data_IF_948293742839
#
_entry.id   IF_948293742839
#
_cell.length_a   1.000
_cell.length_b   1.000
_cell.length_c   1.000
_cell.angle_alpha   90.00
_cell.angle_beta   90.00
_cell.angle_gamma   90.00
#
_symmetry.space_group_name_H-M   'P 1'
#
loop_
_entity.id
_entity.type
_entity.pdbx_description
1 polymer ?
#
# COMPACT_ATOMS: atom_id res chain seq x y z
N UNK A 1 7.51 -16.21 -2.82
CA UNK A 1 6.61 -14.96 -2.08
C UNK A 1 5.42 -14.80 -2.70
N UNK A 2 4.61 -14.14 -2.21
CA UNK A 2 3.73 -13.39 -3.35
C UNK A 2 3.96 -12.19 -3.89
N UNK A 3 3.32 -12.24 -4.88
CA UNK A 3 4.05 -10.65 -6.04
C UNK A 3 2.75 -10.10 -5.59
N UNK A 4 3.41 -8.49 -5.27
CA UNK A 4 2.03 -7.63 -4.91
C UNK A 4 1.73 -7.13 -6.35
N UNK A 5 0.38 -6.83 -6.50
CA UNK A 5 -0.22 -6.27 -7.65
C UNK A 5 0.28 -4.83 -8.26
N UNK A 6 0.44 -3.99 -6.84
CA UNK A 6 0.74 -2.70 -6.93
C UNK A 6 2.21 -2.62 -6.04
N UNK A 7 3.11 -1.50 -5.85
CA UNK A 7 3.32 -1.16 -5.36
C UNK A 7 3.77 0.30 -5.28
N UNK A 8 3.15 1.32 -4.54
CA UNK A 8 3.53 2.60 -4.22
C UNK A 8 4.55 3.10 -3.46
N UNK A 9 5.72 3.41 -4.26
CA UNK A 9 6.76 4.31 -3.20
C UNK A 9 6.86 5.80 -3.05
N UNK A 10 6.84 5.97 -1.75
CA UNK A 10 6.73 7.21 -1.23
C UNK A 10 8.18 7.66 -1.48
N UNK A 11 8.88 8.15 -2.38
CA UNK A 11 10.30 8.38 -2.53
C UNK A 11 10.15 9.99 -2.40
N UNK A 12 9.03 10.51 -2.90
CA UNK A 12 8.58 11.77 -3.03
C UNK A 12 7.71 12.24 -2.53
N UNK A 13 7.32 13.60 -2.55
CA UNK A 13 6.30 14.46 -2.30
C UNK A 13 4.99 14.04 -3.27
N UNK A 14 3.48 13.77 -3.21
CA UNK A 14 2.66 14.18 -4.12
C UNK A 14 2.95 12.72 -5.22
N UNK A 15 3.29 11.73 -4.69
CA UNK A 15 3.54 10.90 -6.06
C UNK A 15 2.16 10.38 -6.33
N UNK A 16 1.81 10.72 -7.40
CA UNK A 16 0.75 9.83 -8.32
C UNK A 16 0.13 9.03 -8.70
N UNK A 17 0.02 8.26 -7.62
CA UNK A 17 -0.03 6.66 -7.72
C UNK A 17 -1.70 6.24 -8.23
N UNK A 18 -2.82 6.86 -7.91
CA UNK A 18 -3.86 6.87 -8.11
C UNK A 18 -4.85 6.30 -9.31
N UNK A 19 -4.05 7.08 -10.60
CA UNK A 19 -4.80 6.47 -11.80
C UNK A 19 -4.33 4.70 -12.29
N UNK A 20 -2.60 4.23 -11.51
CA UNK A 20 -2.29 3.30 -11.60
C UNK A 20 -2.55 2.11 -10.63
N UNK A 21 -3.55 2.43 -9.32
CA UNK A 21 -3.79 1.59 -8.52
C UNK A 21 -5.37 1.55 -8.96
N UNK A 22 -6.05 2.52 -9.40
CA UNK A 22 -7.43 2.01 -10.10
C UNK A 22 -7.32 0.90 -11.34
N UNK A 23 -6.74 1.09 -12.14
CA UNK A 23 -6.72 0.44 -13.43
C UNK A 23 -6.37 -1.31 -13.05
N UNK A 24 -5.33 -1.06 -11.95
CA UNK A 24 -4.86 -2.56 -11.34
C UNK A 24 -6.09 -3.60 -10.73
N UNK A 25 -6.61 -2.49 -9.89
CA UNK A 25 -7.69 -2.84 -8.85
C UNK A 25 -8.95 -3.32 -10.06
N UNK A 26 -9.61 -2.44 -10.50
CA UNK A 26 -10.60 -2.29 -11.76
C UNK A 26 -9.75 -3.53 -12.31
N UNK A 27 -9.16 -4.19 -12.88
CA UNK A 27 -8.55 -4.79 -13.68
C UNK A 27 -8.96 -6.43 -12.93
N UNK A 28 -8.30 -6.56 -11.60
CA UNK A 28 -8.34 -7.67 -10.59
C UNK A 28 -9.96 -7.96 -10.63
N UNK A 29 -10.96 -6.55 -10.62
CA UNK A 29 -12.21 -7.25 -10.09
C UNK A 29 -13.18 -7.83 -11.33
N UNK A 30 -12.56 -7.41 -12.89
CA UNK A 30 -13.29 -7.67 -13.72
C UNK A 30 -12.97 -9.39 -14.04
N UNK A 31 -12.11 -9.35 -13.78
CA UNK A 31 -11.49 -10.78 -13.54
C UNK A 31 -11.85 -11.84 -12.28
N UNK A 32 -11.83 -11.04 -11.33
CA UNK A 32 -12.33 -11.87 -9.99
C UNK A 32 -13.43 -10.61 -8.77
N UNK A 33 -14.51 -10.79 -9.55
CA UNK A 33 -15.35 -10.05 -8.64
C UNK A 33 -15.32 -10.28 -7.45
N UNK A 34 -14.87 -11.57 -6.84
CA UNK A 34 -15.17 -11.50 -4.89
C UNK A 34 -13.02 -11.17 -4.54
N UNK A 35 -12.84 -10.56 -5.43
CA UNK A 35 -11.33 -10.56 -4.77
C UNK A 35 -11.34 -9.26 -3.40
N UNK A 36 -10.66 -9.75 -2.24
CA UNK A 36 -9.98 -9.24 -1.76
C UNK A 36 -8.69 -8.63 -1.84
N UNK A 37 -8.21 -7.50 -1.00
CA UNK A 37 -6.91 -7.07 -1.01
C UNK A 37 -6.27 -7.10 -0.02
N UNK A 38 -4.72 -7.47 0.18
CA UNK A 38 -4.24 -7.33 1.75
C UNK A 38 -3.02 -5.60 1.13
N UNK A 39 -3.57 -4.39 2.19
CA UNK A 39 -2.65 -3.23 1.29
C UNK A 39 -1.92 -3.58 3.02
N UNK A 40 -0.71 -3.23 2.44
CA UNK A 40 0.83 -3.67 3.53
C UNK A 40 1.36 -2.10 3.62
N UNK A 41 1.51 -1.90 5.00
CA UNK A 41 2.30 -0.68 5.13
C UNK A 41 4.05 -1.49 4.88
N UNK A 42 5.19 -0.51 4.13
CA UNK A 42 6.34 -1.22 4.33
C UNK A 42 7.27 0.00 4.70
N UNK A 43 7.92 -0.07 5.84
CA UNK A 43 9.15 0.99 6.16
C UNK A 43 10.75 0.38 5.87
N UNK A 44 11.60 1.13 5.23
CA UNK A 44 13.08 0.64 5.43
C UNK A 44 13.21 0.58 6.66
N UNK A 45 14.07 -0.71 6.67
CA UNK A 45 14.61 -1.36 7.82
C UNK A 45 16.25 -0.69 8.13
N UNK A 46 16.68 0.60 7.79
CA UNK A 46 17.58 0.94 8.28
C UNK A 46 17.42 2.55 9.05
N UNK A 47 18.72 2.97 9.88
CA UNK A 47 18.44 4.19 10.32
C UNK A 47 18.78 4.08 11.85
N UNK A 48 18.35 4.77 12.56
CA UNK A 48 18.48 4.65 14.44
C UNK A 48 16.97 4.73 14.70
N UNK A 49 16.57 4.77 16.04
CA UNK A 49 15.10 3.93 16.45
C UNK A 49 14.58 5.32 15.84
N UNK A 50 14.82 6.59 16.35
CA UNK A 50 13.84 7.65 16.25
C UNK A 50 13.27 7.66 14.34
N UNK A 51 14.40 7.80 13.38
CA UNK A 51 14.12 7.57 12.39
C UNK A 51 13.30 6.36 11.69
N UNK A 52 13.28 5.16 12.17
CA UNK A 52 12.27 4.13 12.19
C UNK A 52 10.88 4.23 12.57
N UNK A 53 10.64 5.10 13.81
CA UNK A 53 9.61 5.87 14.54
C UNK A 53 8.81 6.08 13.36
N UNK A 54 9.15 7.50 13.20
CA UNK A 54 9.00 8.53 11.99
C UNK A 54 8.80 7.78 10.38
N UNK A 55 9.47 6.77 10.00
CA UNK A 55 9.11 5.98 8.88
C UNK A 55 7.70 5.31 9.14
N UNK A 56 7.74 4.88 10.17
CA UNK A 56 6.37 3.75 10.69
C UNK A 56 5.11 4.66 10.43
N UNK A 57 5.49 6.10 11.18
CA UNK A 57 4.27 6.91 11.32
C UNK A 57 3.93 7.80 9.94
N UNK A 58 4.49 8.20 9.16
CA UNK A 58 4.56 8.45 7.67
C UNK A 58 3.98 7.11 7.25
N UNK A 59 4.52 5.93 6.98
CA UNK A 59 4.14 5.27 5.91
C UNK A 59 1.98 4.75 6.74
N UNK A 60 2.18 4.40 8.06
CA UNK A 60 0.85 5.18 8.47
C UNK A 60 -0.01 6.21 7.90
N UNK A 61 0.28 7.21 7.71
CA UNK A 61 -0.66 8.35 7.02
C UNK A 61 -0.68 8.00 5.03
N UNK A 62 0.27 7.45 4.54
CA UNK A 62 0.31 7.13 3.50
C UNK A 62 -0.47 5.95 3.21
N UNK A 63 -0.56 4.92 3.96
CA UNK A 63 -1.40 3.58 3.98
C UNK A 63 -3.22 4.17 4.23
N UNK A 64 -3.28 5.24 4.94
CA UNK A 64 -4.46 5.90 4.78
C UNK A 64 -4.63 6.26 3.72
N UNK A 65 -4.15 6.74 3.54
CA UNK A 65 -4.25 8.16 1.82
C UNK A 65 -4.76 6.93 1.08
N UNK A 66 -3.91 6.08 0.59
CA UNK A 66 -4.30 4.53 -0.55
C UNK A 66 -5.70 4.10 -0.31
N UNK A 67 -6.02 3.93 1.31
CA UNK A 67 -7.24 2.83 1.88
C UNK A 67 -8.21 3.90 1.73
N UNK A 68 -8.38 5.39 1.62
CA UNK A 68 -9.36 6.10 1.52
C UNK A 68 -9.49 6.50 -0.35
N UNK A 69 -8.26 6.37 -1.23
CA UNK A 69 -8.20 6.19 -2.61
C UNK A 69 -9.18 4.72 -2.84
N UNK A 70 -8.96 3.92 -2.50
CA UNK A 70 -9.86 2.55 -2.68
C UNK A 70 -11.42 2.32 -2.39
N UNK A 71 -11.48 3.13 -0.95
CA UNK A 71 -12.77 3.55 -0.33
C UNK A 71 -13.64 4.13 -1.59
N UNK A 72 -12.98 5.17 -1.67
CA UNK A 72 -13.64 6.46 -2.75
C UNK A 72 -14.24 6.15 -4.18
N UNK A 73 -13.37 4.72 -4.33
CA UNK A 73 -13.55 4.07 -5.60
C UNK A 73 -14.43 3.10 -5.59
N UNK A 74 -15.24 2.63 -4.48
CA UNK A 74 -16.32 1.51 -4.37
C UNK A 74 -15.69 0.57 -3.18
N UNK A 75 -14.56 0.24 -3.36
CA UNK A 75 -14.18 -1.26 -2.61
C UNK A 75 -14.57 -1.00 -1.65
N UNK A 76 -15.42 -1.82 -0.98
CA UNK A 76 -16.15 -1.81 0.42
C UNK A 76 -14.52 -2.27 1.56
N UNK A 77 -14.54 -2.06 2.83
CA UNK A 77 -13.33 -1.63 3.87
C UNK A 77 -13.32 -2.84 4.06
N UNK A 78 -14.25 -4.23 3.94
CA UNK A 78 -14.40 -5.44 4.42
C UNK A 78 -13.78 -6.62 3.51
N UNK A 79 -13.63 -5.90 2.50
CA UNK A 79 -12.34 -6.53 1.59
C UNK A 79 -10.92 -5.88 1.28
N UNK A 80 -10.57 -5.11 2.46
CA UNK A 80 -9.56 -4.93 2.34
C UNK A 80 -9.24 -5.07 3.99
N UNK A 81 -7.90 -5.67 3.75
CA UNK A 81 -6.70 -5.89 4.85
C UNK A 81 -5.86 -5.02 5.01
N UNK A 82 -5.66 -4.37 6.66
CA UNK A 82 -4.32 -3.71 6.69
C UNK A 82 -2.97 -4.25 7.39
N UNK A 83 -1.58 -4.38 7.03
CA UNK A 83 -0.98 -4.93 8.23
C UNK A 83 0.50 -4.05 7.33
N UNK A 84 1.32 -3.97 8.42
CA UNK A 84 2.35 -3.15 8.25
C UNK A 84 4.09 -4.47 8.59
N UNK A 85 4.95 -4.48 7.61
CA UNK A 85 6.15 -4.87 7.59
C UNK A 85 7.26 -3.72 7.50
N UNK A 86 8.42 -4.20 8.19
CA UNK A 86 9.79 -3.61 7.89
C UNK A 86 10.88 -4.89 7.04
N UNK A 87 11.07 -3.92 5.79
CA UNK A 87 11.81 -4.23 4.62
C UNK A 87 13.35 -3.96 4.44
N UNK A 88 14.49 -4.71 5.14
CA UNK A 88 15.79 -4.57 4.15
C UNK A 88 16.25 -4.20 2.93
N UNK A 89 15.65 -4.22 1.77
CA UNK A 89 15.54 -3.96 0.92
C UNK A 89 14.44 -2.47 0.04
N UNK A 90 13.81 -2.25 0.75
CA UNK A 90 13.03 -1.09 0.85
C UNK A 90 13.98 0.65 1.17
N UNK A 91 14.28 1.47 0.25
CA UNK A 91 15.10 2.56 0.49
C UNK A 91 14.43 3.35 0.93
N UNK A 92 12.65 3.81 0.44
CA UNK A 92 11.60 4.52 0.84
C UNK A 92 10.49 3.74 2.06
N UNK A 93 9.43 4.51 2.24
CA UNK A 93 8.50 4.20 2.56
C UNK A 93 7.52 3.63 1.24
N UNK A 94 7.45 2.08 1.54
CA UNK A 94 6.31 1.53 0.29
C UNK A 94 4.69 1.56 0.71
N UNK A 95 3.76 1.21 0.24
CA UNK A 95 2.50 1.03 0.13
C UNK A 95 2.32 -0.17 -0.98
N UNK A 96 2.25 -1.54 -0.43
CA UNK A 96 2.17 -2.96 -1.12
C UNK A 96 0.36 -3.60 -1.51
N UNK A 97 0.12 -3.55 -2.34
CA UNK A 97 -1.11 -4.32 -2.48
C UNK A 97 -1.11 -5.41 -3.27
N UNK A 98 -1.29 -6.46 -2.59
CA UNK A 98 -1.53 -8.20 -2.94
C UNK A 98 -3.07 -8.16 -2.54
N UNK A 99 -3.17 -9.51 -4.16
CA UNK A 99 -4.45 -9.71 -4.29
C UNK A 99 -4.83 -10.88 -3.08
N UNK A 100 -5.44 -11.38 -1.93
CA UNK A 100 -5.88 -12.60 -1.32
C UNK A 100 -6.45 -13.31 -1.51
#
# INVERSE_FOLDING_TARGET
>A
GRQPLVVIRFDRPNVPYQQALYTAVSKTLQVRPEASFDLVAVTPNRGSASEHAMAQSTVKKHTNRVLKSLLDMGLPASRISLSATSSNTSASNEVHIYIR
#
